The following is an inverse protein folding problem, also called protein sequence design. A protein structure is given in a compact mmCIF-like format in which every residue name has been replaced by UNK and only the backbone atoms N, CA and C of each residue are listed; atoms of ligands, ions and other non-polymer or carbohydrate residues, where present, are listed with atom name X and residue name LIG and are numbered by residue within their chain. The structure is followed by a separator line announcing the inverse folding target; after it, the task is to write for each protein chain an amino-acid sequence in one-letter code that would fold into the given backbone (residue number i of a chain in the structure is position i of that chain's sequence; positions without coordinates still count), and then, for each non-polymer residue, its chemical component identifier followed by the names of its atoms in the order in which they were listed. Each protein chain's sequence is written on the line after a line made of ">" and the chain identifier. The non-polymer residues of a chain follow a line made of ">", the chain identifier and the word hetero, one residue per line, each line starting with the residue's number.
data_IF_590431014805
#
_entry.id   IF_590431014805
#
_cell.length_a   1.000
_cell.length_b   1.000
_cell.length_c   1.000
_cell.angle_alpha   90.00
_cell.angle_beta   90.00
_cell.angle_gamma   90.00
#
_symmetry.space_group_name_H-M   'P 1'
#
loop_
_entity.id
_entity.type
_entity.pdbx_description
1 polymer ?
#
# COMPACT_ATOMS: atom_id res chain seq x y z
N UNK A 1 5.69 0.21 -44.48
CA UNK A 1 6.26 -0.29 -43.46
C UNK A 1 6.17 0.69 -41.94
N UNK A 2 5.63 0.63 -41.11
CA UNK A 2 6.12 1.31 -39.72
C UNK A 2 6.35 0.35 -38.99
N UNK A 3 7.30 -0.20 -38.17
CA UNK A 3 7.24 -0.54 -36.78
C UNK A 3 6.74 0.55 -35.82
N UNK A 4 5.26 1.17 -35.55
CA UNK A 4 5.40 1.61 -34.12
C UNK A 4 5.77 0.93 -33.21
N UNK A 5 6.84 0.91 -32.12
CA UNK A 5 7.36 0.30 -30.82
C UNK A 5 5.51 1.08 -29.95
N UNK A 6 5.16 -0.01 -29.80
CA UNK A 6 4.15 0.46 -28.45
C UNK A 6 5.31 0.42 -27.96
N UNK A 7 4.91 1.79 -27.14
CA UNK A 7 5.11 2.74 -25.70
C UNK A 7 5.57 1.62 -24.55
N UNK A 8 6.44 1.77 -23.47
CA UNK A 8 6.46 0.89 -22.55
C UNK A 8 5.35 1.52 -21.80
N UNK A 9 4.22 0.97 -21.84
CA UNK A 9 2.98 1.14 -20.71
C UNK A 9 3.37 0.66 -19.50
N UNK A 10 4.26 1.48 -18.42
CA UNK A 10 4.20 1.55 -17.06
C UNK A 10 3.14 0.86 -16.74
N UNK A 11 2.65 -0.45 -16.41
CA UNK A 11 1.82 -1.22 -15.87
C UNK A 11 2.08 -0.25 -14.42
N UNK A 12 0.63 0.29 -14.02
CA UNK A 12 0.70 0.56 -12.59
C UNK A 12 -0.50 -0.22 -11.69
N UNK A 13 -0.01 -0.73 -10.76
CA UNK A 13 -0.85 -1.66 -10.13
C UNK A 13 -1.32 -1.13 -8.53
N UNK A 14 -2.96 -1.13 -7.73
CA UNK A 14 -2.86 -0.46 -7.02
C UNK A 14 -3.02 -1.37 -5.97
N UNK A 15 -2.13 -1.34 -5.00
CA UNK A 15 -2.50 -1.95 -3.19
C UNK A 15 -3.34 -0.87 -2.56
N UNK A 16 -3.96 -1.99 -1.69
CA UNK A 16 -4.44 -1.67 -0.54
C UNK A 16 -4.33 -2.62 0.45
N UNK A 17 -3.42 -1.83 1.84
CA UNK A 17 -3.27 -2.69 2.84
C UNK A 17 -4.00 -2.10 3.89
N UNK A 18 -4.12 -2.80 5.15
CA UNK A 18 -5.45 -2.19 6.36
C UNK A 18 -3.76 -2.98 7.63
N UNK A 19 -3.90 -2.09 8.45
CA UNK A 19 -2.81 -1.87 9.58
C UNK A 19 -3.76 -1.72 10.79
N UNK A 20 -3.84 -2.38 11.93
CA UNK A 20 -4.43 -2.45 13.06
C UNK A 20 -3.47 -1.94 14.25
N UNK A 21 -3.84 -1.33 15.07
CA UNK A 21 -2.56 -0.45 16.10
C UNK A 21 -3.43 -0.67 17.37
N UNK A 22 -2.78 -0.91 18.40
CA UNK A 22 -3.82 -0.98 19.94
C UNK A 22 -3.70 0.84 20.31
N UNK A 23 -3.46 1.48 19.64
CA UNK A 23 -3.05 3.03 19.91
C UNK A 23 -3.45 3.73 19.17
N UNK A 24 -3.73 4.97 18.71
CA UNK A 24 -3.71 5.74 17.75
C UNK A 24 -2.53 6.66 17.40
N UNK A 25 -1.85 5.68 16.82
CA UNK A 25 -0.44 6.19 16.28
C UNK A 25 -0.28 6.18 14.67
N UNK A 26 -0.69 6.89 14.48
CA UNK A 26 -0.45 7.21 12.53
C UNK A 26 1.18 6.69 12.45
N UNK A 27 2.15 7.22 13.00
CA UNK A 27 3.17 7.03 12.46
C UNK A 27 3.66 6.06 12.15
N UNK A 28 3.38 4.99 13.43
CA UNK A 28 3.47 3.60 13.27
C UNK A 28 2.78 2.97 12.57
N UNK A 29 1.34 3.62 11.81
CA UNK A 29 0.49 2.93 10.91
C UNK A 29 1.07 3.05 9.86
N UNK A 30 1.66 4.50 9.33
CA UNK A 30 2.41 4.40 7.90
C UNK A 30 3.70 3.82 8.00
N UNK A 31 4.42 3.29 8.94
CA UNK A 31 5.60 2.99 8.80
C UNK A 31 5.40 1.00 8.53
N UNK A 32 4.24 0.75 9.13
CA UNK A 32 3.79 -0.74 8.71
C UNK A 32 3.30 -1.13 7.88
N UNK A 33 1.97 -0.18 7.34
CA UNK A 33 2.21 0.00 5.95
C UNK A 33 2.64 0.23 5.05
N UNK A 34 3.38 0.70 4.94
CA UNK A 34 4.96 0.88 3.84
C UNK A 34 5.47 -0.93 4.09
N UNK A 35 6.19 -0.82 5.12
CA UNK A 35 6.74 -2.41 4.99
C UNK A 35 5.94 -3.24 4.41
N UNK A 36 4.51 -3.29 4.47
CA UNK A 36 3.74 -4.33 3.85
C UNK A 36 3.63 -4.22 2.30
N UNK A 37 3.13 -3.19 1.69
CA UNK A 37 3.26 -2.28 0.60
C UNK A 37 4.22 -2.78 -0.52
N UNK A 38 5.44 -2.48 0.30
CA UNK A 38 6.62 -2.99 -0.39
C UNK A 38 6.68 -4.76 -0.37
N UNK A 39 6.42 -5.52 0.60
CA UNK A 39 6.90 -7.04 0.64
C UNK A 39 5.38 -7.42 -0.71
N UNK A 40 4.70 -6.83 -0.53
CA UNK A 40 3.39 -7.31 -1.53
C UNK A 40 4.46 -6.53 -3.47
N UNK A 41 4.69 -5.83 -3.42
CA UNK A 41 5.57 -5.10 -4.84
C UNK A 41 6.13 -6.06 -4.81
N UNK A 42 7.37 -6.61 -4.12
CA UNK A 42 8.11 -7.06 -4.43
C UNK A 42 7.98 -8.56 -5.00
N UNK A 43 6.57 -9.22 -4.55
CA UNK A 43 6.00 -10.42 -4.77
C UNK A 43 5.83 -10.04 -6.08
N UNK A 44 5.16 -9.13 -6.60
CA UNK A 44 4.58 -8.65 -7.98
C UNK A 44 5.88 -8.35 -8.99
N UNK A 45 7.05 -8.43 -8.49
CA UNK A 45 8.03 -7.76 -9.40
C UNK A 45 8.00 -6.21 -9.72
N UNK A 46 7.36 -5.52 -8.58
CA UNK A 46 7.52 -4.10 -8.80
C UNK A 46 7.78 -3.19 -7.55
N UNK A 47 7.87 -1.80 -8.07
CA UNK A 47 8.37 -1.22 -7.28
C UNK A 47 7.56 0.03 -6.93
N UNK A 48 7.35 0.17 -5.57
CA UNK A 48 6.03 1.10 -4.76
C UNK A 48 6.34 2.43 -5.26
N UNK A 49 5.43 3.65 -5.73
CA UNK A 49 5.55 5.06 -6.01
C UNK A 49 5.04 5.46 -4.46
N UNK A 50 5.77 5.94 -3.61
CA UNK A 50 5.63 6.42 -2.44
C UNK A 50 4.66 7.90 -2.56
N UNK A 51 4.76 8.38 -3.70
CA UNK A 51 4.42 9.59 -3.97
C UNK A 51 2.80 9.55 -3.96
N UNK A 52 2.08 8.60 -4.43
CA UNK A 52 0.39 8.19 -4.75
C UNK A 52 0.05 7.44 -3.59
N UNK A 53 0.84 6.90 -2.56
CA UNK A 53 0.48 6.49 -1.27
C UNK A 53 -0.59 7.44 -0.28
N UNK A 54 -1.43 7.11 0.19
CA UNK A 54 -2.41 7.79 1.04
C UNK A 54 -2.89 7.04 2.20
N UNK A 55 -3.63 7.60 3.41
CA UNK A 55 -3.42 7.33 4.60
C UNK A 55 -4.97 7.43 5.23
N UNK A 56 -5.72 6.88 5.38
CA UNK A 56 -6.62 6.55 5.43
C UNK A 56 -7.39 6.27 7.46
N UNK A 57 -8.27 6.84 7.93
CA UNK A 57 -8.18 6.51 9.44
C UNK A 57 -7.75 7.66 10.78
N UNK A 58 -7.47 6.78 11.63
CA UNK A 58 -8.57 5.21 12.17
C UNK A 58 -9.35 5.72 11.95
N UNK A 59 -9.88 4.65 11.97
CA UNK A 59 -11.44 3.77 12.45
C UNK A 59 -11.27 3.04 14.02
N UNK A 60 -11.51 3.35 14.65
CA UNK A 60 -11.91 2.85 16.21
C UNK A 60 -12.66 1.17 16.04
N UNK A 61 -11.97 0.27 16.00
CA UNK A 61 -12.71 -1.29 15.88
C UNK A 61 -12.82 -1.67 17.34
N UNK A 62 -13.29 -2.75 17.94
CA UNK A 62 -13.67 -3.34 18.82
C UNK A 62 -13.16 -4.64 18.43
N UNK A 63 -12.03 -5.06 19.33
CA UNK A 63 -10.77 -6.07 18.67
C UNK A 63 -11.27 -7.17 19.95
N UNK A 64 -10.53 -7.96 20.18
CA UNK A 64 -10.35 -9.41 20.84
C UNK A 64 -10.78 -9.02 22.99
N UNK A 65 -11.42 -9.41 23.44
CA UNK A 65 -11.95 -9.09 24.44
C UNK A 65 -12.72 -7.43 24.92
N UNK A 66 -13.23 -6.99 23.86
CA UNK A 66 -13.67 -6.37 23.58
C UNK A 66 -12.58 -4.63 23.95
N UNK A 67 -11.28 -5.06 23.66
CA UNK A 67 -10.30 -4.17 23.17
C UNK A 67 -10.49 -3.09 22.80
N UNK A 68 -10.44 -1.49 22.43
CA UNK A 68 -9.91 -0.31 21.26
C UNK A 68 -9.00 -0.80 20.60
N UNK A 69 -9.10 -1.54 19.11
CA UNK A 69 -8.11 -0.99 18.22
C UNK A 69 -8.54 0.44 16.87
N UNK A 70 -7.36 0.75 16.49
CA UNK A 70 -7.03 1.98 15.57
C UNK A 70 -6.61 1.03 14.20
N UNK A 71 -7.45 1.08 13.20
CA UNK A 71 -7.75 0.72 11.77
C UNK A 71 -7.32 1.75 11.21
N UNK A 72 -5.86 1.31 10.65
CA UNK A 72 -5.77 2.51 9.31
C UNK A 72 -6.00 1.55 8.21
N UNK A 73 -6.00 2.39 6.98
CA UNK A 73 -6.20 1.86 5.80
C UNK A 73 -4.68 2.67 4.74
N UNK A 74 -4.25 1.93 4.01
CA UNK A 74 -3.29 2.76 2.78
C UNK A 74 -3.25 2.36 2.17
N UNK A 75 -3.46 2.81 0.79
CA UNK A 75 -3.53 2.93 -0.67
C UNK A 75 -2.39 3.44 -1.52
N UNK A 76 -2.04 2.93 -2.76
CA UNK A 76 -1.04 3.06 -3.31
C UNK A 76 -0.47 2.44 -4.32
N UNK A 77 0.08 3.07 -5.16
CA UNK A 77 0.31 2.60 -6.71
C UNK A 77 1.96 1.88 -6.52
N UNK A 78 2.37 0.73 -7.41
CA UNK A 78 3.34 0.26 -7.91
C UNK A 78 3.57 0.19 -9.10
N UNK A 79 4.86 0.28 -9.58
CA UNK A 79 5.37 0.32 -10.98
C UNK A 79 5.71 -1.19 -11.17
N UNK A 80 5.09 -1.94 -11.78
CA UNK A 80 6.07 -3.16 -12.67
C UNK A 80 7.13 -3.06 -12.90
N UNK A 81 8.37 -3.74 -12.57
CA UNK A 81 9.32 -3.81 -13.18
C UNK A 81 9.69 -4.23 -14.39
N UNK A 82 9.69 -4.16 -15.93
CA UNK A 82 9.92 -4.70 -17.40
C UNK A 82 10.69 -6.45 -16.87
N UNK A 83 9.78 -7.34 -17.41
CA UNK A 83 10.85 -8.69 -17.08
C UNK A 83 11.80 -8.78 -18.65
#
# INVERSE_FOLDING_TARGET
>A
MPLVRLTDQARYETYRVTATAPYDDRERAVAGSRGQLRLMAIADSATPDWSTMTIEGPVEVTGLHGATWYEWTATGEARRNGS
#
